data_IF_395223315493
#
_entry.id   IF_395223315493
#
_cell.length_a   1.000
_cell.length_b   1.000
_cell.length_c   1.000
_cell.angle_alpha   90.00
_cell.angle_beta   90.00
_cell.angle_gamma   90.00
#
_symmetry.space_group_name_H-M   'P 1'
#
loop_
_entity.id
_entity.type
_entity.pdbx_description
1 polymer ?
#
# COMPACT_ATOMS: atom_id res chain seq x y z
N UNK A 1 -27.39 5.06 33.62
CA UNK A 1 -25.91 5.03 33.77
C UNK A 1 -25.50 5.85 33.23
N UNK A 2 -24.96 7.22 33.82
CA UNK A 2 -24.06 7.46 33.97
C UNK A 2 -22.85 7.96 33.07
N UNK A 3 -22.96 9.02 32.92
CA UNK A 3 -21.51 9.88 32.82
C UNK A 3 -20.19 9.71 32.22
N UNK A 4 -20.16 10.24 31.20
CA UNK A 4 -19.10 11.65 31.12
C UNK A 4 -17.65 11.06 31.07
N UNK A 5 -17.22 11.87 29.59
CA UNK A 5 -15.80 12.45 29.81
C UNK A 5 -15.06 12.89 28.28
N UNK A 6 -15.63 14.26 27.66
CA UNK A 6 -14.49 15.50 28.22
C UNK A 6 -13.54 14.84 27.21
N UNK A 7 -13.28 16.15 25.93
CA UNK A 7 -13.02 17.35 26.36
C UNK A 7 -12.38 18.33 25.76
N UNK A 8 -13.66 19.37 25.45
CA UNK A 8 -12.90 20.84 24.84
C UNK A 8 -11.66 21.30 24.79
N UNK A 9 -11.03 21.25 24.26
CA UNK A 9 -9.74 22.31 23.76
C UNK A 9 -9.86 24.03 23.28
N UNK A 10 -10.42 24.33 23.81
CA UNK A 10 -10.07 26.02 23.65
C UNK A 10 -8.95 26.43 24.09
N UNK A 11 -8.13 26.63 22.79
CA UNK A 11 -6.75 27.20 23.24
C UNK A 11 -6.78 28.35 22.14
N UNK A 12 -7.32 29.71 23.05
CA UNK A 12 -7.48 31.09 22.52
C UNK A 12 -6.19 31.60 22.61
N UNK A 13 -5.46 32.52 21.54
CA UNK A 13 -4.29 32.44 21.58
C UNK A 13 -4.18 34.41 20.45
N UNK A 14 -3.81 35.39 20.71
CA UNK A 14 -3.92 36.57 19.94
C UNK A 14 -3.08 37.23 18.99
N UNK A 15 -3.63 37.52 18.46
CA UNK A 15 -2.14 38.56 17.66
C UNK A 15 -0.81 38.49 17.27
N UNK A 16 -0.32 38.55 15.85
CA UNK A 16 0.51 39.37 14.92
C UNK A 16 0.65 39.12 13.49
N UNK A 17 0.05 40.57 13.40
CA UNK A 17 0.72 40.76 11.48
C UNK A 17 2.21 40.14 11.27
N UNK A 18 2.58 38.75 10.74
CA UNK A 18 3.69 39.07 10.25
C UNK A 18 3.29 37.89 8.57
N UNK A 19 3.62 38.39 7.79
CA UNK A 19 3.97 37.42 6.48
C UNK A 19 4.65 36.15 7.25
N UNK A 20 3.81 34.96 7.39
CA UNK A 20 4.17 33.94 7.76
C UNK A 20 3.55 32.64 6.74
N UNK A 21 4.52 31.92 5.99
CA UNK A 21 4.24 31.03 5.63
C UNK A 21 3.81 30.41 6.80
N UNK A 22 2.95 29.81 6.89
CA UNK A 22 2.19 28.64 7.88
C UNK A 22 2.07 27.60 6.89
N UNK A 23 2.46 26.52 7.16
CA UNK A 23 2.51 24.79 6.58
C UNK A 23 0.72 24.68 6.34
N UNK A 24 0.17 24.87 5.36
CA UNK A 24 -1.22 24.71 5.41
C UNK A 24 -1.05 23.14 5.76
N UNK A 25 -1.72 22.61 6.93
CA UNK A 25 -1.78 21.08 7.24
C UNK A 25 -2.99 20.58 6.07
N UNK A 26 -2.61 20.09 4.82
CA UNK A 26 -3.24 19.79 3.65
C UNK A 26 -3.67 18.12 4.19
N UNK A 27 -5.34 18.27 4.48
CA UNK A 27 -5.39 16.93 4.88
C UNK A 27 -5.74 16.24 3.59
N UNK A 28 -4.72 15.09 3.53
CA UNK A 28 -4.40 14.20 2.27
C UNK A 28 -5.53 13.73 1.48
N UNK A 29 -5.88 14.17 0.00
CA UNK A 29 -7.14 13.18 -0.53
C UNK A 29 -6.40 11.79 -0.58
N UNK A 30 -7.33 10.82 -0.14
CA UNK A 30 -7.63 9.73 0.04
C UNK A 30 -8.05 8.61 -1.04
N UNK A 31 -7.46 7.56 -1.59
CA UNK A 31 -8.69 7.04 -2.60
C UNK A 31 -7.93 5.39 -2.04
N UNK A 32 -8.97 4.67 -2.68
CA UNK A 32 -9.15 3.29 -2.41
C UNK A 32 -8.53 2.73 -3.73
N UNK A 33 -8.00 1.53 -3.20
CA UNK A 33 -7.74 0.62 -4.65
C UNK A 33 -7.86 -0.74 -4.47
N UNK A 34 -8.45 -1.47 -5.42
CA UNK A 34 -8.25 -3.10 -5.37
C UNK A 34 -7.73 -3.64 -6.74
N UNK A 35 -6.51 -4.82 -6.39
CA UNK A 35 -6.97 -5.37 -7.40
C UNK A 35 -7.08 -6.89 -6.67
N UNK A 36 -7.17 -7.80 -7.80
CA UNK A 36 -7.87 -9.02 -7.30
C UNK A 36 -7.99 -9.96 -8.48
N UNK A 37 -7.55 -11.17 -8.46
CA UNK A 37 -7.86 -12.63 -9.63
C UNK A 37 -8.20 -13.55 -8.95
N UNK A 38 -8.45 -14.79 -9.46
CA UNK A 38 -9.46 -15.77 -8.87
C UNK A 38 -8.24 -16.34 -9.55
N UNK A 39 -7.67 -17.49 -8.36
CA UNK A 39 -6.62 -18.64 -8.95
C UNK A 39 -7.61 -19.78 -9.90
N UNK A 40 -6.55 -20.89 -10.26
CA UNK A 40 -7.05 -22.28 -11.18
C UNK A 40 -7.78 -22.78 -9.92
N UNK A 41 -7.32 -22.97 -8.82
CA UNK A 41 -7.55 -23.78 -7.36
C UNK A 41 -8.63 -23.27 -6.48
N UNK A 42 -9.48 -21.72 -7.33
CA UNK A 42 -10.86 -21.35 -6.78
C UNK A 42 -10.32 -20.12 -5.57
N UNK A 43 -9.32 -20.10 -5.13
CA UNK A 43 -9.11 -18.79 -4.23
C UNK A 43 -8.67 -18.24 -4.96
N UNK A 44 -9.05 -16.90 -4.26
CA UNK A 44 -9.06 -15.52 -4.69
C UNK A 44 -7.91 -14.61 -3.68
N UNK A 45 -7.14 -14.18 -4.91
CA UNK A 45 -6.35 -13.69 -3.99
C UNK A 45 -5.96 -11.99 -4.95
N UNK A 46 -5.58 -11.24 -3.83
CA UNK A 46 -5.59 -9.31 -4.17
C UNK A 46 -5.09 -8.71 -2.77
N UNK A 47 -5.06 -7.32 -3.55
CA UNK A 47 -4.75 -6.24 -2.22
C UNK A 47 -5.91 -5.16 -2.59
N UNK A 48 -6.08 -4.76 -1.55
CA UNK A 48 -7.14 -3.66 -0.86
C UNK A 48 -6.04 -2.83 -0.31
N UNK A 49 -5.94 -1.62 -1.22
CA UNK A 49 -4.87 -0.33 -0.23
C UNK A 49 -6.07 0.97 -0.21
N UNK A 50 -5.54 1.50 0.95
CA UNK A 50 -6.26 3.33 0.74
C UNK A 50 -4.34 3.62 0.26
N UNK A 51 -4.54 4.81 -0.54
CA UNK A 51 -3.22 5.45 -0.71
C UNK A 51 -3.67 7.27 -0.47
N UNK A 52 -2.79 7.60 0.62
CA UNK A 52 -2.41 9.05 0.71
C UNK A 52 -2.01 9.87 0.28
N UNK A 53 -2.73 11.40 -0.54
CA UNK A 53 -1.76 11.97 -1.57
C UNK A 53 -1.57 13.61 -1.07
N UNK A 54 -0.67 14.29 -1.16
CA UNK A 54 -0.11 15.30 -0.43
C UNK A 54 -0.90 16.07 -1.75
N UNK A 55 -2.02 17.49 -1.28
CA UNK A 55 -2.41 17.82 -2.47
C UNK A 55 -2.11 18.90 -3.84
N UNK A 56 -0.61 19.37 -2.86
CA UNK A 56 0.07 20.75 -3.35
C UNK A 56 0.52 19.69 -4.37
N UNK A 57 2.01 19.01 -3.83
CA UNK A 57 2.89 18.42 -4.64
C UNK A 57 2.43 16.67 -5.37
N UNK A 58 1.16 16.28 -5.09
CA UNK A 58 0.41 15.17 -5.68
C UNK A 58 1.49 14.22 -5.76
N UNK A 59 1.91 13.70 -4.46
CA UNK A 59 2.98 12.81 -4.34
C UNK A 59 2.11 12.05 -2.82
N UNK A 60 2.40 10.83 -3.22
CA UNK A 60 2.12 9.65 -2.54
C UNK A 60 2.53 9.99 -0.98
N UNK A 61 1.84 9.93 0.19
CA UNK A 61 2.58 10.42 1.77
C UNK A 61 2.41 8.89 2.45
N UNK A 62 1.50 8.08 1.71
CA UNK A 62 1.40 6.88 2.85
C UNK A 62 0.60 5.70 1.66
N UNK A 63 0.83 5.03 1.77
CA UNK A 63 0.15 3.53 1.81
C UNK A 63 -0.46 2.69 2.79
N UNK A 64 -1.43 2.30 2.79
CA UNK A 64 -1.86 1.70 4.01
C UNK A 64 -2.90 0.30 2.85
N UNK A 65 -2.16 -0.97 3.60
CA UNK A 65 -2.35 -2.34 3.13
C UNK A 65 -3.61 -2.31 3.87
N UNK A 66 -4.78 -2.91 3.61
CA UNK A 66 -6.15 -3.50 4.61
C UNK A 66 -5.39 -4.75 4.65
N UNK A 67 -6.26 -5.12 5.98
CA UNK A 67 -5.83 -7.35 6.51
C UNK A 67 -6.38 -7.72 5.50
N UNK A 68 -6.15 -9.56 5.16
CA UNK A 68 -6.95 -10.41 4.22
C UNK A 68 -8.22 -10.38 4.95
N UNK A 69 -9.40 -10.65 4.06
CA UNK A 69 -11.29 -10.77 4.14
C UNK A 69 -11.07 -12.71 4.03
N UNK A 70 -12.42 -12.94 4.04
CA UNK A 70 -12.67 -14.35 4.10
C UNK A 70 -12.67 -14.95 2.68
N UNK A 71 -12.94 -13.47 1.88
CA UNK A 71 -13.01 -13.58 0.61
C UNK A 71 -11.88 -13.03 -0.82
N UNK A 72 -10.46 -12.83 -0.22
CA UNK A 72 -9.52 -11.96 -0.45
C UNK A 72 -8.09 -12.21 0.16
N UNK A 73 -7.29 -12.82 0.07
CA UNK A 73 -5.91 -13.04 0.99
C UNK A 73 -5.12 -12.26 -0.25
N UNK A 74 -4.06 -11.34 0.54
CA UNK A 74 -2.67 -10.84 -0.19
C UNK A 74 -1.76 -11.69 -0.25
N UNK A 75 -1.60 -12.65 1.17
CA UNK A 75 -0.85 -13.46 0.96
C UNK A 75 -0.80 -15.22 0.07
N UNK A 76 -0.03 -15.33 -0.96
CA UNK A 76 -0.07 -16.99 -1.21
C UNK A 76 -0.50 -17.57 0.08
N UNK A 77 -0.58 -18.91 0.29
CA UNK A 77 -0.61 -20.09 1.07
C UNK A 77 0.45 -20.39 0.94
N UNK A 78 1.57 -21.12 2.13
CA UNK A 78 2.46 -21.82 2.13
C UNK A 78 2.28 -23.38 1.45
N UNK A 79 2.59 -22.91 -0.02
CA UNK A 79 2.27 -24.57 -0.86
C UNK A 79 2.84 -24.71 -1.76
N UNK A 80 3.51 -25.63 -2.14
CA UNK A 80 4.51 -25.91 -3.49
C UNK A 80 6.21 -25.16 -2.79
N UNK A 81 6.07 -24.07 -4.07
CA UNK A 81 7.55 -23.33 -3.82
C UNK A 81 7.00 -21.95 -2.82
N UNK A 82 6.00 -21.86 -1.97
CA UNK A 82 5.95 -20.99 -1.25
C UNK A 82 6.02 -21.33 0.60
N UNK A 83 6.73 -20.84 1.03
CA UNK A 83 7.40 -21.34 2.51
C UNK A 83 6.68 -20.69 3.26
N UNK A 84 7.05 -21.24 4.47
CA UNK A 84 6.14 -20.45 5.83
C UNK A 84 7.17 -19.33 6.10
N UNK A 85 8.50 -19.17 5.69
CA UNK A 85 9.54 -18.13 5.47
C UNK A 85 9.72 -17.42 5.17
N UNK A 86 8.37 -17.46 3.74
CA UNK A 86 8.26 -16.68 2.80
C UNK A 86 7.08 -15.60 3.07
N UNK A 87 6.39 -15.89 3.82
CA UNK A 87 4.94 -15.30 4.24
C UNK A 87 5.73 -14.46 5.78
N UNK A 88 6.28 -15.02 6.30
CA UNK A 88 7.16 -14.10 7.39
C UNK A 88 7.72 -12.95 7.24
N UNK A 89 8.62 -13.41 5.94
CA UNK A 89 9.32 -12.51 5.68
C UNK A 89 8.80 -11.47 4.88
N UNK A 90 7.56 -11.71 4.22
CA UNK A 90 6.39 -10.52 3.99
C UNK A 90 6.14 -9.48 4.85
N UNK A 91 5.65 -10.69 5.67
CA UNK A 91 5.28 -9.81 7.40
C UNK A 91 6.06 -8.54 7.59
N UNK A 92 7.15 -8.79 8.30
CA UNK A 92 8.52 -8.13 8.11
C UNK A 92 8.82 -6.68 7.56
N UNK A 93 8.31 -7.14 6.14
CA UNK A 93 9.41 -6.50 5.51
C UNK A 93 8.40 -5.53 4.61
N UNK A 94 6.87 -5.76 4.51
CA UNK A 94 5.47 -5.18 3.84
C UNK A 94 5.60 -3.63 4.47
N UNK A 95 6.27 -3.20 5.66
CA UNK A 95 5.76 -1.82 5.92
C UNK A 95 7.36 -1.38 5.23
N UNK A 96 8.12 -1.47 5.15
CA UNK A 96 9.35 -0.97 4.29
C UNK A 96 8.48 -0.73 2.80
N UNK A 97 8.99 -1.68 2.14
CA UNK A 97 8.08 -1.66 0.60
C UNK A 97 6.70 -0.91 0.93
N UNK A 98 5.74 -0.92 1.80
CA UNK A 98 4.73 0.02 1.61
C UNK A 98 5.19 1.69 1.84
N UNK A 99 6.31 1.85 2.42
CA UNK A 99 7.10 3.37 2.26
C UNK A 99 7.94 3.50 1.03
N UNK A 100 8.42 2.68 -0.02
CA UNK A 100 8.94 2.86 -1.16
C UNK A 100 7.69 3.91 -2.34
N UNK A 101 6.40 3.35 -1.70
CA UNK A 101 5.60 4.48 -2.94
C UNK A 101 5.83 5.89 -2.54
N UNK A 102 6.67 6.54 -1.23
CA UNK A 102 6.04 7.97 -0.70
C UNK A 102 6.59 8.67 -1.39
N UNK A 103 6.34 9.67 -1.94
CA UNK A 103 7.27 11.06 -2.47
C UNK A 103 7.36 10.45 -3.98
N UNK A 104 6.57 9.42 -4.59
CA UNK A 104 6.00 8.98 -6.11
C UNK A 104 5.02 9.97 -6.35
N UNK A 105 4.68 9.80 -7.68
CA UNK A 105 3.26 10.47 -8.48
C UNK A 105 2.43 9.02 -8.57
N UNK A 106 1.05 9.05 -8.94
CA UNK A 106 0.09 8.03 -9.67
C UNK A 106 0.51 7.94 -10.59
N UNK A 107 1.07 8.67 -11.54
CA UNK A 107 1.05 8.42 -12.85
C UNK A 107 2.57 8.21 -12.91
N UNK A 108 3.86 8.51 -12.77
CA UNK A 108 5.07 7.33 -11.97
C UNK A 108 4.87 5.69 -11.69
N UNK A 109 3.69 5.48 -10.88
CA UNK A 109 3.42 4.02 -9.99
C UNK A 109 2.63 3.64 -11.39
N UNK A 110 1.64 4.65 -11.71
CA UNK A 110 0.73 3.76 -13.31
C UNK A 110 1.46 3.19 -14.20
N UNK A 111 2.65 3.45 -14.41
CA UNK A 111 3.81 3.81 -15.56
C UNK A 111 4.85 2.33 -15.38
N UNK A 112 4.90 1.26 -14.11
CA UNK A 112 5.50 0.60 -13.68
C UNK A 112 4.92 -0.57 -14.42
N UNK A 113 5.36 -1.62 -15.23
CA UNK A 113 4.34 -2.52 -15.15
C UNK A 113 5.19 -4.10 -14.59
N UNK A 114 3.53 -4.62 -13.91
CA UNK A 114 3.42 -5.63 -13.07
C UNK A 114 2.80 -6.83 -13.92
N UNK A 115 4.06 -7.53 -14.82
CA UNK A 115 3.15 -8.48 -15.60
C UNK A 115 2.71 -9.88 -15.14
N UNK A 116 1.60 -9.86 -15.75
CA UNK A 116 0.56 -11.11 -14.98
C UNK A 116 0.24 -11.87 -16.11
N UNK A 117 0.10 -13.55 -15.56
CA UNK A 117 -0.35 -14.29 -16.12
C UNK A 117 -1.69 -14.33 -16.87
N UNK A 118 -1.96 -15.47 -17.74
CA UNK A 118 -3.33 -14.88 -18.00
C UNK A 118 -4.73 -15.19 -17.53
N UNK A 119 -4.27 -15.70 -16.16
CA UNK A 119 -5.08 -15.51 -14.81
C UNK A 119 -5.20 -13.97 -14.55
N UNK A 120 -4.40 -13.04 -14.45
CA UNK A 120 -4.13 -12.34 -13.33
C UNK A 120 -3.09 -12.50 -12.34
N UNK A 121 -2.81 -13.39 -12.38
CA UNK A 121 -1.56 -13.61 -11.09
C UNK A 121 -0.33 -12.71 -11.44
N UNK A 122 0.22 -11.94 -10.57
CA UNK A 122 1.48 -11.02 -10.92
C UNK A 122 2.86 -12.36 -11.32
N UNK A 123 3.43 -12.24 -11.91
CA UNK A 123 4.43 -13.47 -12.39
C UNK A 123 4.92 -13.10 -11.31
N UNK A 124 6.13 -14.31 -11.01
CA UNK A 124 7.20 -14.66 -9.91
C UNK A 124 8.03 -13.58 -10.91
N UNK A 125 8.94 -12.88 -10.26
CA UNK A 125 10.23 -12.06 -11.66
C UNK A 125 10.94 -13.40 -11.32
N UNK A 126 11.71 -13.25 -12.92
CA UNK A 126 12.65 -13.96 -13.43
C UNK A 126 14.08 -13.61 -12.22
N UNK A 127 15.23 -14.83 -12.61
CA UNK A 127 16.11 -15.03 -11.68
C UNK A 127 17.01 -14.11 -11.22
N UNK A 128 17.11 -12.92 -12.40
CA UNK A 128 17.92 -11.94 -12.39
C UNK A 128 17.10 -10.16 -11.98
N UNK A 129 15.94 -10.57 -11.99
CA UNK A 129 15.06 -9.25 -11.84
C UNK A 129 14.57 -8.85 -10.47
N UNK A 130 15.32 -8.21 -9.87
CA UNK A 130 15.12 -7.67 -8.00
C UNK A 130 14.00 -6.79 -8.04
N UNK A 131 13.17 -6.42 -8.87
CA UNK A 131 11.98 -6.12 -8.61
C UNK A 131 10.96 -5.38 -9.85
N UNK A 132 10.15 -4.59 -9.61
CA UNK A 132 9.01 -4.16 -10.71
C UNK A 132 9.63 -2.37 -10.95
N UNK A 133 10.03 -1.91 -11.96
CA UNK A 133 10.54 -1.37 -12.08
C UNK A 133 11.30 -0.15 -11.38
N UNK A 134 11.22 0.77 -10.41
CA UNK A 134 11.63 1.34 -9.11
C UNK A 134 11.22 0.48 -7.96
N UNK A 135 10.64 -0.32 -7.64
CA UNK A 135 9.97 -0.90 -6.19
C UNK A 135 11.02 -1.98 -6.31
N UNK A 136 11.74 -2.18 -5.47
CA UNK A 136 12.50 -3.80 -4.63
C UNK A 136 11.09 -4.27 -3.95
N UNK A 137 11.25 -5.49 -4.64
CA UNK A 137 9.84 -6.25 -4.14
C UNK A 137 10.22 -7.13 -2.75
N UNK A 138 9.10 -7.36 -2.13
CA UNK A 138 9.62 -8.35 -0.91
C UNK A 138 10.25 -10.13 -1.36
N UNK A 139 11.72 -10.09 -1.30
CA UNK A 139 12.06 -11.74 -1.56
C UNK A 139 11.05 -12.74 -1.24
N UNK A 140 11.28 -13.56 -2.30
CA UNK A 140 10.09 -15.03 -1.38
C UNK A 140 8.48 -14.66 -1.86
N UNK A 141 7.94 -13.35 -1.55
CA UNK A 141 6.79 -12.22 -1.29
C UNK A 141 6.51 -11.75 -2.58
N UNK A 142 7.16 -11.62 -3.66
CA UNK A 142 7.20 -10.98 -4.56
C UNK A 142 5.57 -10.48 -5.31
N UNK A 143 4.90 -11.81 -5.45
CA UNK A 143 3.28 -11.80 -6.02
C UNK A 143 2.40 -11.21 -4.80
N UNK A 144 2.58 -11.05 -4.04
CA UNK A 144 2.55 -10.02 -3.25
C UNK A 144 2.67 -8.54 -3.25
N UNK A 145 3.89 -8.45 -3.51
CA UNK A 145 4.36 -7.02 -3.68
C UNK A 145 3.47 -6.59 -5.07
N UNK A 146 3.65 -7.21 -6.27
CA UNK A 146 2.93 -6.95 -7.41
C UNK A 146 1.55 -6.76 -7.19
N UNK A 147 0.56 -7.45 -6.71
CA UNK A 147 -0.61 -7.12 -5.97
C UNK A 147 -0.82 -5.86 -5.51
N UNK A 148 -0.01 -5.40 -4.57
CA UNK A 148 0.17 -3.74 -3.86
C UNK A 148 -0.02 -2.94 -5.03
N UNK A 149 1.53 -3.14 -5.53
CA UNK A 149 1.70 -2.53 -7.00
C UNK A 149 0.34 -1.74 -7.90
N UNK A 150 -0.12 -3.64 -8.07
CA UNK A 150 -1.12 -3.05 -9.36
C UNK A 150 -2.71 -2.53 -8.82
N UNK A 151 -2.68 -2.71 -6.95
CA UNK A 151 -3.98 -1.62 -6.31
C UNK A 151 -3.58 -0.34 -6.43
N UNK A 152 -2.47 0.19 -5.95
CA UNK A 152 -2.09 1.45 -6.06
C UNK A 152 -2.55 2.70 -7.39
#
# INVERSE_FOLDING_TARGET
>A
MFKKLGAVFALSALFITGCSCEPTVVEPEGYEGVYSYSSAYGNTYGAKVKVEIDKDTKKVTKVHLYDDTDEMTNLSGALGTWTEEDRANWNDNKVEFLKSFEGLTLEEIMSIEVPTNEDGEPNGLEEDATGYGTFDVVAGATQSSGRVIKAV
#
